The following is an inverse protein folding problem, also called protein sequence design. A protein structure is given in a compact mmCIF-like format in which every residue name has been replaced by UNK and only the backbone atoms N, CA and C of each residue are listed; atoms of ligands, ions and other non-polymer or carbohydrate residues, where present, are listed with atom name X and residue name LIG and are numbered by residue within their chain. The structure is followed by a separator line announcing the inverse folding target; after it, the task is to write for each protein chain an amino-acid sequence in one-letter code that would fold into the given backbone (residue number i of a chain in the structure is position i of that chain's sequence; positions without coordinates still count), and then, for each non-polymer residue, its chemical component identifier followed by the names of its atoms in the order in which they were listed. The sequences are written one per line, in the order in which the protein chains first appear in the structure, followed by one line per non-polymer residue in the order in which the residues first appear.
data_IF_747772819642
#
_entry.id   IF_747772819642
#
_cell.length_a   1.000
_cell.length_b   1.000
_cell.length_c   1.000
_cell.angle_alpha   90.00
_cell.angle_beta   90.00
_cell.angle_gamma   90.00
#
_symmetry.space_group_name_H-M   'P 1'
#
loop_
_entity.id
_entity.type
_entity.pdbx_description
1 polymer ?
#
# COMPACT_ATOMS: atom_id res chain seq x y z
N UNK A 1 -8.50 -44.59 -45.70
CA UNK A 1 -8.49 -43.28 -45.05
C UNK A 1 -9.23 -41.91 -45.78
N UNK A 2 -10.49 -41.71 -45.12
CA UNK A 2 -11.58 -40.93 -45.62
C UNK A 2 -10.94 -39.20 -45.36
N UNK A 3 -11.29 -38.66 -46.82
CA UNK A 3 -10.99 -36.84 -46.32
C UNK A 3 -11.46 -36.30 -45.68
N UNK A 4 -12.58 -37.03 -44.82
CA UNK A 4 -12.74 -36.20 -43.36
C UNK A 4 -12.20 -36.60 -42.05
N UNK A 5 -10.82 -37.36 -42.16
CA UNK A 5 -9.66 -37.43 -40.83
C UNK A 5 -8.55 -36.30 -41.68
N UNK A 6 -8.75 -36.50 -42.72
CA UNK A 6 -7.92 -35.16 -43.51
C UNK A 6 -7.84 -33.52 -43.38
N UNK A 7 -9.45 -33.29 -43.19
CA UNK A 7 -9.84 -32.14 -42.79
C UNK A 7 -9.84 -31.83 -41.14
N UNK A 8 -10.20 -32.84 -40.82
CA UNK A 8 -10.34 -32.42 -39.04
C UNK A 8 -8.58 -32.31 -38.56
N UNK A 9 -8.01 -32.96 -39.37
CA UNK A 9 -6.14 -32.74 -38.84
C UNK A 9 -5.86 -31.75 -39.23
N UNK A 10 -6.27 -30.95 -40.12
CA UNK A 10 -5.43 -29.70 -40.88
C UNK A 10 -6.45 -28.30 -40.42
N UNK A 11 -7.79 -28.66 -39.54
CA UNK A 11 -7.99 -27.27 -38.71
C UNK A 11 -7.85 -27.42 -37.32
N UNK A 12 -7.14 -28.20 -36.57
CA UNK A 12 -6.47 -29.28 -35.39
C UNK A 12 -5.14 -28.53 -35.32
N UNK A 13 -4.45 -28.53 -36.41
CA UNK A 13 -3.04 -27.99 -37.06
C UNK A 13 -3.11 -26.44 -36.94
N UNK A 14 -4.33 -26.03 -37.42
CA UNK A 14 -4.32 -24.69 -38.12
C UNK A 14 -4.63 -24.04 -36.92
N UNK A 15 -5.67 -24.91 -35.43
CA UNK A 15 -5.82 -24.15 -34.09
C UNK A 15 -4.71 -23.55 -33.38
N UNK A 16 -3.50 -24.74 -33.65
CA UNK A 16 -2.82 -24.85 -32.78
C UNK A 16 -1.63 -23.51 -33.23
N UNK A 17 -1.54 -23.17 -34.83
CA UNK A 17 -1.06 -22.35 -35.25
C UNK A 17 -1.33 -21.00 -34.47
N UNK A 18 -2.14 -20.82 -34.83
CA UNK A 18 -2.89 -19.80 -33.97
C UNK A 18 -2.98 -19.56 -33.03
N UNK A 19 -3.32 -20.59 -32.02
CA UNK A 19 -2.54 -20.33 -30.56
C UNK A 19 -0.90 -19.65 -30.16
N UNK A 20 -0.50 -20.36 -31.00
CA UNK A 20 0.97 -20.43 -30.85
C UNK A 20 1.51 -18.72 -31.21
N UNK A 21 0.94 -18.26 -32.45
CA UNK A 21 1.47 -16.98 -32.97
C UNK A 21 0.58 -15.83 -31.75
N UNK A 22 -0.19 -16.16 -30.86
CA UNK A 22 -1.20 -15.26 -29.93
C UNK A 22 0.26 -15.44 -28.94
N UNK A 23 0.44 -16.74 -28.59
CA UNK A 23 1.28 -16.48 -27.63
C UNK A 23 2.70 -15.60 -27.65
N UNK A 24 3.24 -15.68 -29.24
CA UNK A 24 4.23 -15.16 -29.42
C UNK A 24 4.55 -13.90 -29.63
N UNK A 25 2.85 -13.28 -29.81
CA UNK A 25 2.61 -12.16 -29.83
C UNK A 25 2.61 -11.71 -28.57
N UNK A 26 1.79 -12.00 -27.74
CA UNK A 26 1.84 -11.74 -26.11
C UNK A 26 3.12 -11.43 -25.18
N UNK A 27 3.86 -12.71 -26.04
CA UNK A 27 5.23 -12.55 -25.64
C UNK A 27 6.14 -11.36 -26.03
N UNK A 28 5.95 -10.79 -27.39
CA UNK A 28 6.13 -9.61 -27.97
C UNK A 28 5.99 -8.20 -26.85
N UNK A 29 4.89 -8.34 -26.84
CA UNK A 29 4.37 -6.86 -26.16
C UNK A 29 4.81 -7.11 -24.84
N UNK A 30 4.87 -8.37 -24.21
CA UNK A 30 5.73 -7.97 -23.05
C UNK A 30 6.70 -7.70 -22.64
N UNK A 31 7.95 -7.63 -23.97
CA UNK A 31 9.22 -7.56 -23.98
C UNK A 31 8.97 -6.53 -24.14
N UNK A 32 8.14 -5.76 -24.98
CA UNK A 32 8.07 -4.28 -25.33
C UNK A 32 7.73 -3.10 -24.22
N UNK A 33 7.00 -3.79 -23.27
CA UNK A 33 6.69 -3.59 -22.09
C UNK A 33 7.99 -3.19 -21.13
N UNK A 34 8.45 -4.18 -20.89
CA UNK A 34 9.42 -4.50 -20.10
C UNK A 34 11.02 -3.44 -20.22
N UNK A 35 10.93 -3.47 -22.22
CA UNK A 35 11.84 -2.04 -22.63
C UNK A 35 11.57 -1.21 -22.68
N UNK A 36 10.22 -0.80 -22.32
CA UNK A 36 9.71 0.79 -21.83
C UNK A 36 9.93 1.08 -20.72
N UNK A 37 9.90 0.22 -19.51
CA UNK A 37 10.20 0.59 -18.14
C UNK A 37 11.28 0.58 -17.90
N UNK A 38 12.40 -0.07 -18.41
CA UNK A 38 13.32 0.32 -18.44
C UNK A 38 13.98 1.62 -19.29
N UNK A 39 13.97 1.89 -20.14
CA UNK A 39 13.62 3.39 -20.52
C UNK A 39 13.28 4.34 -19.77
N UNK A 40 12.38 4.11 -19.40
CA UNK A 40 11.43 5.23 -18.46
C UNK A 40 12.76 5.53 -16.42
N UNK A 41 12.99 4.29 -16.49
CA UNK A 41 13.78 3.67 -15.49
C UNK A 41 14.96 5.02 -15.75
N UNK A 42 16.04 4.41 -16.74
CA UNK A 42 17.48 5.18 -17.23
C UNK A 42 16.99 6.90 -17.38
N UNK A 43 15.76 6.91 -17.98
CA UNK A 43 15.43 8.54 -18.21
C UNK A 43 15.25 8.86 -16.58
N UNK A 44 14.57 8.30 -15.69
CA UNK A 44 14.40 8.98 -14.45
C UNK A 44 15.91 9.20 -13.86
N UNK A 45 16.45 8.35 -13.89
CA UNK A 45 18.19 8.19 -13.30
C UNK A 45 18.99 9.66 -13.92
N UNK A 46 18.67 9.65 -15.23
CA UNK A 46 19.56 10.26 -15.83
C UNK A 46 18.79 12.07 -15.62
N UNK A 47 17.70 11.80 -15.19
CA UNK A 47 17.45 13.30 -14.44
C UNK A 47 18.01 13.68 -12.98
N UNK A 48 17.90 12.65 -12.33
CA UNK A 48 18.49 12.73 -11.23
C UNK A 48 19.41 13.38 -10.98
N UNK A 49 20.62 12.37 -11.55
CA UNK A 49 21.83 13.26 -11.72
C UNK A 49 22.54 14.05 -12.23
N UNK A 50 21.22 14.49 -13.31
CA UNK A 50 21.38 16.25 -13.57
C UNK A 50 21.09 17.08 -12.52
N UNK A 51 19.58 17.10 -12.07
CA UNK A 51 19.55 17.81 -10.49
C UNK A 51 20.14 18.01 -9.87
N UNK A 52 21.01 16.54 -9.27
CA UNK A 52 21.92 17.02 -8.17
C UNK A 52 23.79 16.66 -8.79
N UNK A 53 23.96 16.61 -9.80
CA UNK A 53 25.14 17.35 -10.33
C UNK A 53 24.78 19.29 -10.08
N UNK A 54 23.41 19.69 -10.31
CA UNK A 54 23.16 20.96 -10.26
C UNK A 54 23.44 21.74 -8.83
N UNK A 55 22.89 20.50 -7.97
CA UNK A 55 22.57 20.97 -6.24
C UNK A 55 24.41 20.84 -5.54
N UNK A 56 25.30 20.17 -6.37
CA UNK A 56 26.72 19.99 -5.86
C UNK A 56 26.24 18.65 -4.88
N UNK A 57 25.23 17.29 -4.79
CA UNK A 57 25.16 16.12 -4.37
C UNK A 57 25.42 15.16 -5.40
N UNK A 58 26.33 14.13 -5.21
CA UNK A 58 26.47 13.10 -5.81
C UNK A 58 25.72 11.77 -5.58
N UNK A 59 24.59 11.43 -6.85
CA UNK A 59 24.32 10.08 -6.80
C UNK A 59 24.41 9.14 -6.05
N UNK A 60 25.81 8.52 -5.80
CA UNK A 60 26.50 7.95 -4.44
C UNK A 60 26.18 8.27 -2.98
N UNK A 61 25.85 9.26 -3.00
CA UNK A 61 25.61 9.65 -1.37
C UNK A 61 24.09 9.89 -1.47
N UNK A 62 23.25 10.36 -2.33
CA UNK A 62 21.94 9.95 -2.09
C UNK A 62 21.42 8.49 -1.86
N UNK A 63 20.14 9.19 -0.70
CA UNK A 63 19.25 7.91 0.36
C UNK A 63 18.87 6.83 -0.65
N UNK A 64 18.78 7.24 -1.84
CA UNK A 64 17.43 6.22 -2.42
C UNK A 64 18.63 5.18 -3.42
N UNK A 65 19.89 5.80 -4.07
CA UNK A 65 21.16 4.93 -4.04
C UNK A 65 21.69 3.97 -3.34
N UNK A 66 22.26 4.60 -2.06
CA UNK A 66 22.61 3.97 -1.08
C UNK A 66 21.79 2.75 -0.30
N UNK A 67 20.30 2.69 -0.02
CA UNK A 67 19.15 2.17 0.13
C UNK A 67 18.75 1.35 -0.49
N UNK A 68 18.57 1.59 -1.75
CA UNK A 68 17.59 1.15 -2.84
C UNK A 68 16.28 1.31 -2.34
N UNK A 69 15.61 2.45 -1.98
CA UNK A 69 14.44 2.68 -1.55
C UNK A 69 13.65 3.43 -2.56
N UNK A 70 12.50 3.21 -2.93
CA UNK A 70 11.91 3.20 -4.59
C UNK A 70 10.84 4.58 -3.84
N UNK A 71 10.85 5.45 -4.69
CA UNK A 71 9.82 6.51 -4.74
C UNK A 71 9.14 6.77 -5.60
N UNK A 72 7.56 6.62 -5.11
CA UNK A 72 6.38 6.78 -6.25
C UNK A 72 5.31 8.53 -5.58
N UNK A 73 4.38 8.56 -6.62
CA UNK A 73 3.31 9.62 -6.67
C UNK A 73 2.93 9.23 -6.13
N UNK A 74 1.97 9.75 -4.70
CA UNK A 74 1.03 9.31 -3.67
C UNK A 74 -0.41 9.71 -5.06
N UNK A 75 -0.81 9.04 -5.58
CA UNK A 75 -2.17 8.75 -6.29
C UNK A 75 -1.21 9.87 -7.70
N UNK A 76 -2.05 10.41 -8.72
CA UNK A 76 -1.48 11.87 -9.73
C UNK A 76 -1.00 12.56 -8.75
N UNK A 77 -1.01 12.78 -7.29
CA UNK A 77 -0.29 13.97 -6.76
C UNK A 77 1.00 14.68 -7.28
N UNK A 78 1.83 15.78 -6.69
CA UNK A 78 2.84 16.01 -6.57
C UNK A 78 3.72 15.68 -5.54
N UNK A 79 3.11 14.94 -4.35
CA UNK A 79 3.62 14.18 -3.06
C UNK A 79 4.41 12.81 -3.41
N UNK A 80 5.74 12.64 -3.06
CA UNK A 80 6.24 11.58 -3.36
C UNK A 80 6.89 11.00 -1.92
N UNK A 81 6.07 9.44 -2.05
CA UNK A 81 6.54 8.81 -0.69
C UNK A 81 7.22 7.54 -1.24
N UNK A 82 8.11 7.31 0.18
CA UNK A 82 9.10 5.81 0.06
C UNK A 82 7.46 4.89 -0.50
N UNK A 83 8.10 3.58 -1.00
CA UNK A 83 7.26 2.40 -1.37
C UNK A 83 7.08 1.50 0.17
N UNK A 84 7.71 1.72 1.18
CA UNK A 84 7.11 1.68 2.46
C UNK A 84 7.38 2.76 3.49
N UNK A 85 5.83 2.79 4.22
CA UNK A 85 5.90 3.80 5.23
C UNK A 85 6.26 3.17 6.35
N UNK A 86 5.74 3.66 7.43
CA UNK A 86 5.90 2.83 9.26
C UNK A 86 5.45 3.91 10.41
N UNK A 87 4.81 3.18 11.16
CA UNK A 87 3.83 3.55 12.42
C UNK A 87 4.96 4.35 13.68
N UNK A 88 6.17 3.42 13.49
CA UNK A 88 7.18 3.89 14.92
C UNK A 88 8.83 3.25 14.26
N UNK A 89 9.63 3.38 15.79
CA UNK A 89 10.94 2.96 14.81
C UNK A 89 11.68 4.27 13.97
N UNK A 90 11.33 5.70 13.86
CA UNK A 90 11.52 6.34 12.89
C UNK A 90 12.77 6.74 12.60
N UNK A 91 13.86 6.32 13.69
CA UNK A 91 15.30 7.12 12.85
C UNK A 91 15.94 5.85 12.21
N UNK A 92 15.58 4.93 12.52
CA UNK A 92 15.99 3.47 11.37
C UNK A 92 15.64 3.87 10.47
N UNK A 93 14.57 3.86 10.24
CA UNK A 93 13.53 4.28 8.86
C UNK A 93 13.43 4.90 8.25
N UNK A 94 14.11 6.22 8.57
CA UNK A 94 14.84 7.64 8.01
C UNK A 94 15.48 7.22 7.38
N UNK A 95 16.78 5.90 8.44
CA UNK A 95 18.46 6.46 7.60
C UNK A 95 18.30 4.90 6.61
N UNK A 96 17.23 4.64 6.48
CA UNK A 96 16.99 3.46 5.42
C UNK A 96 16.06 4.32 4.36
N UNK A 97 15.88 5.42 4.35
CA UNK A 97 15.00 6.09 3.14
C UNK A 97 13.75 6.30 3.04
N UNK A 98 12.93 5.50 4.42
CA UNK A 98 11.67 6.14 4.23
C UNK A 98 11.15 7.15 5.09
N UNK A 99 10.32 7.56 3.83
CA UNK A 99 10.19 9.09 4.41
C UNK A 99 8.49 9.25 5.01
N UNK A 100 7.75 8.19 4.53
CA UNK A 100 6.09 8.04 5.03
C UNK A 100 6.02 7.38 6.37
N UNK A 101 5.79 8.76 7.24
CA UNK A 101 5.74 8.48 9.09
C UNK A 101 3.92 8.23 8.94
N UNK A 102 3.52 7.43 9.66
CA UNK A 102 1.41 7.44 9.59
C UNK A 102 1.46 7.25 11.24
N UNK A 103 0.62 7.92 11.69
CA UNK A 103 -0.25 7.67 13.17
C UNK A 103 -1.63 8.02 12.83
N UNK A 104 -2.42 8.03 14.19
CA UNK A 104 -3.33 8.13 14.26
C UNK A 104 -3.34 8.90 16.03
N UNK A 105 -4.59 9.91 15.80
CA UNK A 105 -5.06 10.73 17.07
C UNK A 105 -5.23 9.23 18.66
N UNK A 106 -5.77 8.13 18.33
CA UNK A 106 -6.32 6.85 18.88
C UNK A 106 -4.59 6.20 19.42
N UNK A 107 -3.68 6.13 18.66
CA UNK A 107 -2.46 5.63 19.11
C UNK A 107 -1.51 5.84 20.70
N UNK A 108 -1.31 4.97 20.87
CA UNK A 108 -1.54 4.98 22.35
C UNK A 108 -1.86 6.20 23.20
N UNK A 109 -3.30 6.35 23.24
CA UNK A 109 -4.06 7.56 23.75
C UNK A 109 -3.37 9.02 23.65
N UNK A 110 -2.96 9.15 22.23
CA UNK A 110 -2.44 10.44 22.28
C UNK A 110 -0.59 10.60 23.06
N UNK A 111 -0.57 9.32 23.81
CA UNK A 111 1.12 9.04 24.09
C UNK A 111 2.41 9.38 23.19
N UNK A 112 1.84 8.69 21.56
CA UNK A 112 2.84 8.82 20.79
C UNK A 112 3.80 10.61 20.40
N UNK A 113 4.47 10.66 21.63
CA UNK A 113 5.41 11.43 21.39
C UNK A 113 5.85 11.24 19.90
N UNK A 114 5.94 11.91 18.89
CA UNK A 114 6.88 11.98 17.72
C UNK A 114 7.80 12.54 17.97
N UNK A 115 9.03 11.59 18.50
CA UNK A 115 10.72 11.97 18.48
C UNK A 115 10.52 12.25 17.02
N UNK A 116 9.74 12.41 16.33
CA UNK A 116 10.51 12.54 14.33
C UNK A 116 11.03 13.79 14.41
N UNK A 117 10.99 14.57 15.16
CA UNK A 117 11.13 16.23 14.89
C UNK A 117 12.58 16.49 15.49
N UNK A 118 13.38 15.99 16.20
CA UNK A 118 14.75 16.24 16.87
C UNK A 118 15.98 16.23 16.22
N UNK A 119 15.23 15.09 15.13
CA UNK A 119 16.91 14.00 14.03
C UNK A 119 16.57 14.24 12.84
N UNK A 120 15.47 14.78 11.86
CA UNK A 120 14.83 14.66 11.21
C UNK A 120 14.61 16.42 10.69
N UNK A 121 15.19 16.49 9.53
CA UNK A 121 14.40 17.86 8.30
C UNK A 121 13.06 17.88 8.23
N UNK A 122 11.87 18.62 8.69
CA UNK A 122 10.41 18.34 8.11
C UNK A 122 10.13 18.47 6.86
N UNK A 123 11.32 18.90 6.08
CA UNK A 123 10.78 19.01 4.78
C UNK A 123 11.03 17.58 4.15
N UNK A 124 11.98 16.60 4.28
CA UNK A 124 12.32 15.37 3.81
C UNK A 124 11.55 14.32 4.60
N UNK A 125 10.12 14.76 5.09
CA UNK A 125 9.34 13.89 5.80
C UNK A 125 8.09 14.02 5.45
N UNK A 126 7.19 12.94 5.00
CA UNK A 126 5.84 12.81 4.89
C UNK A 126 5.20 12.40 5.90
N UNK A 127 4.53 12.97 6.91
CA UNK A 127 3.35 12.81 7.60
C UNK A 127 2.42 12.78 7.67
N UNK A 128 2.00 11.59 8.46
CA UNK A 128 0.28 11.74 8.23
C UNK A 128 -0.44 11.03 9.36
N UNK A 129 -1.48 11.52 9.59
CA UNK A 129 -2.35 11.48 10.83
C UNK A 129 -3.53 10.90 10.88
N UNK A 130 -4.15 10.69 11.11
CA UNK A 130 -6.06 10.15 11.20
C UNK A 130 -6.40 10.42 12.38
N UNK A 131 -8.02 10.84 12.05
CA UNK A 131 -9.02 11.75 12.66
C UNK A 131 -10.04 11.03 12.93
N UNK A 132 -10.77 10.59 14.05
CA UNK A 132 -12.15 10.08 14.15
C UNK A 132 -12.62 10.26 15.27
N UNK A 133 -12.12 9.74 16.38
CA UNK A 133 -12.53 9.45 17.89
C UNK A 133 -11.90 10.80 18.52
N UNK A 134 -12.92 11.95 18.52
CA UNK A 134 -12.58 13.22 19.66
C UNK A 134 -12.74 13.30 21.14
N UNK A 135 -12.96 11.80 21.84
CA UNK A 135 -13.69 11.42 23.07
C UNK A 135 -14.46 10.49 23.26
N UNK A 136 -15.51 10.55 24.17
CA UNK A 136 -16.07 9.51 24.59
C UNK A 136 -17.38 9.87 23.97
N UNK A 137 -17.92 10.72 23.02
CA UNK A 137 -19.06 10.77 22.75
C UNK A 137 -19.43 11.95 21.10
N UNK A 138 -18.04 12.23 20.65
CA UNK A 138 -18.04 13.31 19.44
C UNK A 138 -17.60 12.22 18.25
N UNK A 139 -18.36 12.06 16.93
CA UNK A 139 -18.09 11.99 15.80
C UNK A 139 -17.95 12.92 15.15
N UNK A 140 -16.40 12.92 14.84
CA UNK A 140 -15.24 13.95 14.08
C UNK A 140 -15.12 14.43 12.80
N UNK A 141 -15.55 13.79 12.41
CA UNK A 141 -15.72 13.68 10.36
C UNK A 141 -16.66 15.20 10.18
N UNK A 142 -17.10 15.27 10.99
CA UNK A 142 -18.05 17.29 10.84
C UNK A 142 -16.68 17.95 11.62
N UNK A 143 -16.93 19.50 11.24
CA UNK A 143 -16.55 20.56 11.50
C UNK A 143 -15.64 20.27 13.05
N UNK A 144 -16.02 19.71 13.54
CA UNK A 144 -15.36 19.20 14.30
C UNK A 144 -13.71 18.33 14.58
N UNK A 145 -13.77 17.90 13.48
CA UNK A 145 -11.64 17.52 12.85
C UNK A 145 -11.17 18.86 12.79
N UNK A 146 -11.66 20.11 12.79
CA UNK A 146 -10.63 21.32 13.27
C UNK A 146 -9.81 21.08 14.44
N UNK A 147 -10.65 20.73 15.30
CA UNK A 147 -10.41 20.67 16.80
C UNK A 147 -9.44 19.37 17.16
N UNK A 148 -10.24 18.28 16.54
CA UNK A 148 -9.03 17.10 16.74
C UNK A 148 -7.92 17.12 16.21
N UNK A 149 -7.71 17.55 15.03
CA UNK A 149 -6.48 18.22 14.22
C UNK A 149 -5.33 19.22 14.93
N UNK A 150 -6.09 20.36 15.62
CA UNK A 150 -5.32 21.24 16.52
C UNK A 150 -4.65 20.27 17.40
N UNK A 151 -5.59 19.09 17.96
CA UNK A 151 -4.85 18.87 19.39
C UNK A 151 -3.89 17.65 18.58
N UNK A 152 -4.46 16.97 17.55
CA UNK A 152 -3.07 16.38 17.23
C UNK A 152 -1.71 17.12 16.84
N UNK A 153 -1.88 18.09 16.45
CA UNK A 153 -0.57 18.87 15.57
C UNK A 153 0.08 18.96 16.86
N UNK A 154 -0.39 19.80 17.93
CA UNK A 154 -0.11 20.23 19.14
C UNK A 154 0.71 18.67 20.08
N UNK A 155 -0.10 17.60 20.15
CA UNK A 155 0.74 16.78 20.09
C UNK A 155 1.84 16.38 19.23
N UNK A 156 2.03 16.11 18.47
CA UNK A 156 2.71 16.32 17.72
C UNK A 156 4.48 17.22 17.30
N UNK A 157 4.18 18.27 18.02
CA UNK A 157 4.46 19.43 18.23
C UNK A 157 4.86 19.99 16.79
N UNK A 158 3.97 19.85 16.02
CA UNK A 158 4.07 20.16 14.04
C UNK A 158 3.24 21.18 13.41
N UNK A 159 3.82 22.40 12.80
CA UNK A 159 3.16 22.87 12.24
C UNK A 159 1.51 22.79 11.43
N UNK A 160 2.13 21.51 11.00
CA UNK A 160 0.92 20.99 9.49
C UNK A 160 1.76 19.35 9.99
N UNK A 161 0.47 18.15 9.03
CA UNK A 161 0.32 17.11 8.61
C UNK A 161 0.68 17.16 6.75
N UNK A 162 1.66 16.80 6.65
CA UNK A 162 1.59 16.27 4.75
C UNK A 162 0.19 15.55 4.68
N UNK A 163 -0.59 14.37 5.36
CA UNK A 163 -1.56 13.91 4.76
C UNK A 163 -2.59 13.51 6.18
N UNK A 164 -3.91 14.58 6.35
CA UNK A 164 -4.74 14.04 7.02
C UNK A 164 -5.46 12.91 6.51
N UNK A 165 -5.97 12.42 7.14
CA UNK A 165 -7.37 11.12 6.63
C UNK A 165 -8.27 10.99 7.51
N UNK A 166 -9.53 11.09 6.95
CA UNK A 166 -10.63 10.73 7.63
C UNK A 166 -10.60 8.78 8.17
N UNK A 167 -10.50 8.54 9.42
CA UNK A 167 -9.90 7.59 9.63
C UNK A 167 -10.67 6.23 9.80
N UNK A 168 -12.14 6.48 8.85
CA UNK A 168 -13.28 5.92 8.58
C UNK A 168 -14.68 6.68 8.50
N UNK A 169 -15.51 5.82 8.11
CA UNK A 169 -16.82 6.58 6.85
C UNK A 169 -17.57 6.95 8.07
N UNK A 170 -18.01 8.36 8.22
CA UNK A 170 -19.12 8.41 9.46
C UNK A 170 -20.25 8.77 8.82
N UNK A 171 -21.13 7.81 9.10
CA UNK A 171 -22.84 7.79 8.40
C UNK A 171 -23.50 8.97 9.39
N UNK A 172 -23.37 9.30 9.87
CA UNK A 172 -23.93 10.34 10.90
C UNK A 172 -23.13 12.03 10.49
N UNK A 173 -22.42 11.99 9.66
CA UNK A 173 -21.93 13.32 9.05
C UNK A 173 -22.18 13.75 7.30
N UNK A 174 -22.68 14.43 6.80
CA UNK A 174 -22.55 14.47 5.43
C UNK A 174 -21.08 14.67 4.90
N UNK A 175 -21.16 13.59 3.91
CA UNK A 175 -20.29 13.79 3.05
C UNK A 175 -19.43 15.57 2.83
N UNK A 176 -20.83 15.85 1.92
CA UNK A 176 -19.99 17.73 2.11
C UNK A 176 -19.37 18.55 2.95
N UNK A 177 -19.60 18.05 4.42
CA UNK A 177 -19.12 18.79 5.59
C UNK A 177 -18.06 18.45 5.83
N UNK A 178 -18.04 17.00 5.70
CA UNK A 178 -16.76 16.96 5.85
C UNK A 178 -15.48 17.03 4.75
N UNK A 179 -16.12 17.05 3.69
CA UNK A 179 -15.28 17.68 2.26
C UNK A 179 -15.01 18.97 2.69
N UNK A 180 -15.84 19.71 2.72
CA UNK A 180 -15.59 21.49 3.49
C UNK A 180 -14.57 21.37 4.88
N UNK A 181 -14.52 20.94 5.57
CA UNK A 181 -14.34 20.53 6.64
C UNK A 181 -12.42 20.05 6.47
N UNK A 182 -12.14 19.05 5.53
CA UNK A 182 -10.49 18.97 5.55
C UNK A 182 -10.43 20.15 4.20
N UNK A 183 -11.30 20.79 3.70
CA UNK A 183 -10.62 21.78 2.66
C UNK A 183 -10.54 22.52 3.41
N UNK A 184 -11.11 23.33 4.17
CA UNK A 184 -10.43 24.22 5.15
C UNK A 184 -9.23 24.17 5.95
N UNK A 185 -9.06 22.62 6.57
CA UNK A 185 -7.90 22.66 7.70
C UNK A 185 -6.66 22.63 6.38
N UNK A 186 -6.63 22.51 5.00
CA UNK A 186 -5.70 22.66 4.18
C UNK A 186 -5.31 23.99 4.15
N UNK A 187 -6.87 24.88 3.96
CA UNK A 187 -6.55 26.40 3.72
C UNK A 187 -5.56 27.26 4.21
N UNK A 188 -6.30 26.62 5.71
CA UNK A 188 -5.70 27.21 6.64
C UNK A 188 -4.09 26.48 7.22
N UNK A 189 -3.32 26.04 6.27
CA UNK A 189 -1.90 25.07 6.66
C UNK A 189 -1.52 24.28 7.37
N UNK A 190 -2.63 23.93 7.84
CA UNK A 190 -2.91 22.77 8.99
C UNK A 190 -2.59 21.20 8.88
N UNK A 191 -3.14 21.00 6.68
CA UNK A 191 -2.31 19.57 6.24
C UNK A 191 -1.94 20.50 4.88
N UNK A 192 -0.70 19.74 4.29
CA UNK A 192 -0.94 19.94 2.71
C UNK A 192 -1.84 18.93 1.93
N UNK A 193 -2.28 18.36 2.62
CA UNK A 193 -3.08 17.38 1.49
C UNK A 193 -4.46 16.21 2.68
N UNK A 194 -5.22 15.72 2.17
CA UNK A 194 -6.08 15.03 2.61
C UNK A 194 -6.67 13.72 1.86
N UNK A 195 -6.38 12.59 2.69
CA UNK A 195 -6.78 10.98 2.03
C UNK A 195 -8.51 10.64 3.16
N UNK A 196 -8.81 9.41 2.53
CA UNK A 196 -9.38 8.05 3.46
C UNK A 196 -9.31 7.02 3.70
N UNK A 197 -9.57 6.37 4.83
CA UNK A 197 -9.22 5.36 5.06
C UNK A 197 -10.41 4.50 5.69
N UNK A 198 -10.37 3.29 5.23
CA UNK A 198 -11.87 1.80 5.17
C UNK A 198 -13.04 2.60 4.41
N UNK A 199 -13.09 3.36 3.17
CA UNK A 199 -13.51 4.26 2.96
C UNK A 199 -14.45 3.21 1.60
N UNK A 200 -15.31 2.99 1.07
CA UNK A 200 -15.77 1.94 0.06
C UNK A 200 -15.81 3.11 -1.09
N UNK A 201 -15.34 2.47 -2.36
CA UNK A 201 -15.67 3.18 -3.85
C UNK A 201 -16.45 4.38 -4.07
N UNK A 202 -17.76 3.47 -3.95
CA UNK A 202 -18.48 4.65 -3.86
C UNK A 202 -18.69 5.95 -2.57
N UNK A 203 -18.27 5.97 -1.92
CA UNK A 203 -18.04 7.15 -0.82
C UNK A 203 -16.71 8.51 -1.33
N UNK A 204 -15.86 7.63 -1.67
CA UNK A 204 -14.77 7.71 -2.18
C UNK A 204 -14.88 9.03 -3.71
N UNK A 205 -15.26 8.28 -4.25
CA UNK A 205 -16.36 9.22 -5.57
C UNK A 205 -17.15 10.13 -5.27
N UNK A 206 -18.17 9.62 -4.13
CA UNK A 206 -19.51 11.18 -3.71
C UNK A 206 -18.05 11.90 -3.38
N UNK A 207 -17.22 12.01 -2.63
CA UNK A 207 -16.47 12.86 -1.92
C UNK A 207 -15.69 14.02 -2.97
N UNK A 208 -15.17 12.92 -4.23
CA UNK A 208 -14.43 13.28 -5.26
C UNK A 208 -15.66 14.38 -6.06
N UNK A 209 -17.15 13.82 -6.02
CA UNK A 209 -18.21 14.29 -6.76
C UNK A 209 -18.27 15.85 -5.71
N UNK A 210 -18.43 15.55 -4.89
CA UNK A 210 -18.84 16.89 -3.99
C UNK A 210 -17.74 18.07 -3.92
N UNK A 211 -16.28 17.67 -4.22
CA UNK A 211 -15.30 18.57 -4.14
C UNK A 211 -15.33 19.37 -5.53
N UNK A 212 -15.85 19.00 -6.53
CA UNK A 212 -16.01 19.38 -7.73
C UNK A 212 -17.34 20.36 -8.52
N UNK A 213 -18.37 19.88 -7.52
CA UNK A 213 -19.38 20.25 -7.57
C UNK A 213 -19.31 21.76 -6.53
N UNK A 214 -18.27 21.78 -5.58
CA UNK A 214 -18.41 23.11 -4.96
C UNK A 214 -16.67 23.57 -4.56
N UNK A 215 -16.58 23.29 -5.56
CA UNK A 215 -15.08 23.60 -5.60
C UNK A 215 -14.22 23.52 -4.39
N UNK A 216 -14.41 22.62 -4.31
CA UNK A 216 -13.04 21.98 -2.65
C UNK A 216 -12.08 21.36 -3.30
N UNK A 217 -11.42 20.93 -2.79
CA UNK A 217 -10.12 19.88 -2.67
C UNK A 217 -10.50 18.68 -2.27
N UNK A 218 -10.57 17.46 -3.48
CA UNK A 218 -10.68 16.16 -3.62
C UNK A 218 -9.25 15.50 -2.80
N UNK A 219 -10.47 14.46 -2.26
CA UNK A 219 -8.65 13.55 -1.36
C UNK A 219 -7.97 12.53 -2.37
N UNK A 220 -6.62 12.91 -1.81
CA UNK A 220 -5.48 12.06 -2.39
C UNK A 220 -5.13 10.62 -2.96
N UNK A 221 -5.55 10.23 -1.41
CA UNK A 221 -5.08 8.79 -1.26
C UNK A 221 -6.07 8.09 -0.66
N UNK A 222 -6.83 6.32 -0.65
CA UNK A 222 -7.21 6.07 0.34
C UNK A 222 -6.35 5.03 0.70
N UNK A 223 -6.37 4.80 2.19
CA UNK A 223 -5.28 3.87 3.10
C UNK A 223 -6.09 2.60 3.36
N UNK A 224 -5.93 1.48 2.66
CA UNK A 224 -6.59 0.24 2.49
C UNK A 224 -6.17 -0.72 3.38
N UNK A 225 -6.81 -2.11 4.06
CA UNK A 225 -6.05 -2.95 4.02
C UNK A 225 -5.55 -3.85 2.82
N UNK A 226 -4.42 -4.50 3.05
CA UNK A 226 -4.03 -5.32 1.84
C UNK A 226 -3.08 -6.15 2.17
N UNK A 227 -3.46 -7.32 2.21
CA UNK A 227 -2.38 -8.48 2.12
C UNK A 227 -2.88 -9.55 1.24
N UNK A 228 -1.86 -11.00 1.55
CA UNK A 228 -2.02 -11.87 0.51
C UNK A 228 -3.62 -12.80 0.95
N UNK A 229 -4.27 -12.28 1.71
CA UNK A 229 -5.96 -13.13 2.60
C UNK A 229 -6.87 -11.39 2.38
N UNK A 230 -6.40 -10.51 1.99
CA UNK A 230 -7.21 -9.30 1.69
C UNK A 230 -6.75 -8.67 0.69
N UNK A 231 -7.59 -8.72 -0.85
CA UNK A 231 -7.11 -8.69 -2.07
C UNK A 231 -8.31 -7.43 -2.71
N UNK A 232 -9.50 -8.11 -2.55
CA UNK A 232 -10.56 -7.38 -3.66
C UNK A 232 -10.24 -5.39 -3.59
N UNK A 233 -10.59 -4.63 -2.40
CA UNK A 233 -10.46 -3.23 -2.25
C UNK A 233 -9.71 -2.92 -3.32
N UNK A 234 -8.31 -3.61 -2.98
CA UNK A 234 -7.07 -2.94 -3.54
C UNK A 234 -6.78 -3.22 -5.01
N UNK A 235 -6.92 -4.85 -5.31
CA UNK A 235 -6.60 -5.17 -6.72
C UNK A 235 -7.57 -4.48 -7.65
N UNK A 236 -8.92 -4.71 -7.16
CA UNK A 236 -10.03 -3.97 -8.50
C UNK A 236 -11.09 -2.86 -7.84
N UNK A 237 -11.17 -2.39 -6.81
CA UNK A 237 -12.22 -0.96 -6.74
C UNK A 237 -11.02 0.03 -6.63
N UNK A 238 -9.91 0.18 -6.05
CA UNK A 238 -8.45 1.54 -6.34
C UNK A 238 -7.94 1.46 -7.13
N UNK A 239 -7.72 0.28 -7.76
CA UNK A 239 -7.33 0.41 -9.18
C UNK A 239 -8.42 1.21 -10.26
N UNK A 240 -9.57 0.89 -10.27
CA UNK A 240 -10.58 2.52 -11.56
C UNK A 240 -10.59 3.24 -10.59
N UNK A 241 -10.51 3.53 -9.36
CA UNK A 241 -10.03 5.11 -8.97
C UNK A 241 -8.94 5.88 -9.31
N UNK A 242 -8.10 4.97 -9.16
CA UNK A 242 -6.75 5.51 -9.49
C UNK A 242 -6.63 6.41 -11.01
N UNK A 243 -7.73 5.38 -11.80
CA UNK A 243 -7.53 5.69 -13.19
C UNK A 243 -8.50 6.90 -13.68
N UNK A 244 -9.70 7.10 -12.76
CA UNK A 244 -10.99 7.61 -12.81
C UNK A 244 -10.18 9.28 -12.42
N UNK A 245 -9.82 9.06 -11.03
CA UNK A 245 -9.85 10.37 -10.13
C UNK A 245 -8.39 10.46 -9.81
N UNK A 246 -7.41 9.68 -9.79
CA UNK A 246 -6.47 9.84 -9.59
C UNK A 246 -6.30 9.40 -8.32
N UNK A 247 -6.99 9.05 -7.31
CA UNK A 247 -6.52 8.60 -5.53
C UNK A 247 -5.55 7.21 -6.22
N UNK A 248 -4.39 7.25 -4.85
CA UNK A 248 -3.40 6.73 -4.72
C UNK A 248 -4.25 5.71 -3.23
N UNK A 249 -3.19 4.79 -3.53
CA UNK A 249 -3.62 3.42 -2.12
C UNK A 249 -1.90 3.42 -1.71
N UNK A 250 -2.57 3.83 -0.03
CA UNK A 250 -1.55 3.52 1.14
C UNK A 250 -2.30 2.34 2.03
N UNK A 251 -1.31 0.96 1.61
CA UNK A 251 -1.80 -0.16 2.27
C UNK A 251 -1.24 -0.47 3.78
N UNK A 252 -2.34 -1.33 4.35
CA UNK A 252 -2.00 -1.45 5.84
C UNK A 252 -1.98 -2.92 6.42
N UNK A 253 -1.24 -3.34 7.05
CA UNK A 253 -1.39 -5.00 7.83
C UNK A 253 -1.00 -5.54 6.75
N UNK A 254 0.18 -5.47 6.08
CA UNK A 254 0.61 -6.47 4.82
C UNK A 254 1.10 -7.76 5.25
N UNK A 255 1.01 -7.90 6.93
CA UNK A 255 1.41 -8.81 7.49
C UNK A 255 0.10 -9.63 8.24
N UNK A 256 -0.80 -8.89 8.06
CA UNK A 256 -2.05 -9.89 8.57
C UNK A 256 -2.26 -9.39 10.30
N UNK A 257 -1.47 -8.67 10.63
CA UNK A 257 -1.05 -8.72 11.57
C UNK A 257 0.23 -9.78 12.43
N UNK A 258 0.51 -9.91 11.72
CA UNK A 258 1.31 -11.14 12.17
C UNK A 258 1.21 -12.45 11.47
N UNK A 259 0.36 -12.59 11.03
CA UNK A 259 -0.63 -13.99 10.36
C UNK A 259 0.55 -14.96 9.57
N UNK A 260 0.72 -13.68 8.53
CA UNK A 260 1.77 -13.75 7.30
C UNK A 260 3.06 -13.70 7.35
N UNK A 261 3.48 -13.89 8.68
CA UNK A 261 5.29 -14.80 9.21
C UNK A 261 5.12 -15.60 9.63
N UNK A 262 3.93 -16.69 9.73
CA UNK A 262 4.28 -17.90 9.54
C UNK A 262 4.59 -18.18 11.74
N UNK A 263 4.56 -17.30 12.63
CA UNK A 263 4.31 -17.76 13.86
C UNK A 263 3.56 -17.84 14.68
N UNK A 264 2.20 -18.23 13.90
CA UNK A 264 0.98 -18.64 14.33
C UNK A 264 0.97 -20.40 13.98
N UNK A 265 1.80 -21.41 12.88
CA UNK A 265 1.82 -22.51 12.90
C UNK A 265 1.30 -23.45 14.18
N UNK A 266 2.12 -22.94 15.60
CA UNK A 266 1.92 -24.01 16.83
C UNK A 266 1.38 -23.72 17.92
N UNK A 267 0.16 -22.26 17.72
CA UNK A 267 -0.26 -22.19 18.37
C UNK A 267 -0.24 -20.16 18.20
N UNK A 268 -0.35 -20.09 19.49
CA UNK A 268 0.21 -18.32 19.96
C UNK A 268 1.11 -18.73 20.80
N UNK A 269 2.27 -17.35 20.30
CA UNK A 269 3.69 -17.43 20.74
C UNK A 269 3.20 -16.49 22.07
N UNK A 270 3.76 -16.17 23.40
CA UNK A 270 3.51 -15.51 24.20
C UNK A 270 4.54 -14.05 23.75
N UNK A 271 4.04 -12.92 24.06
CA UNK A 271 4.51 -11.39 23.67
C UNK A 271 3.54 -11.58 22.16
N UNK A 272 3.34 -12.02 21.33
CA UNK A 272 2.86 -11.95 19.99
C UNK A 272 1.66 -10.57 20.13
N UNK A 273 1.28 -10.14 19.21
CA UNK A 273 -0.06 -9.13 19.11
C UNK A 273 -1.19 -10.06 19.76
N UNK A 274 -1.29 -11.29 19.13
CA UNK A 274 -2.29 -12.34 19.94
C UNK A 274 -2.30 -12.54 20.94
N UNK A 275 -1.16 -12.04 22.00
CA UNK A 275 -1.69 -12.36 22.85
C UNK A 275 -1.93 -11.51 23.73
N UNK A 276 -1.50 -10.46 23.33
CA UNK A 276 -1.65 -9.01 24.33
C UNK A 276 -3.30 -8.78 24.81
N UNK A 277 -3.79 -8.40 25.78
CA UNK A 277 -5.06 -7.63 26.31
C UNK A 277 -5.78 -6.24 24.95
N UNK A 278 -7.04 -6.85 24.96
CA UNK A 278 -7.81 -6.45 23.87
C UNK A 278 -7.48 -7.11 22.67
N UNK A 279 -6.84 -7.98 22.28
CA UNK A 279 -6.45 -8.32 20.95
C UNK A 279 -7.27 -9.83 21.04
N UNK A 280 -8.42 -9.97 21.68
CA UNK A 280 -9.26 -11.39 21.52
C UNK A 280 -9.77 -12.21 20.16
N UNK A 281 -10.13 -10.69 19.50
CA UNK A 281 -10.43 -10.60 18.62
C UNK A 281 -9.44 -11.55 17.77
N UNK A 282 -8.28 -11.32 17.42
CA UNK A 282 -7.14 -11.99 16.51
C UNK A 282 -7.11 -13.25 16.50
N UNK A 283 -7.05 -13.38 18.28
CA UNK A 283 -6.71 -14.81 18.99
C UNK A 283 -7.58 -15.88 18.10
N UNK A 284 -9.04 -15.40 18.16
CA UNK A 284 -10.02 -15.98 17.62
C UNK A 284 -10.16 -15.92 16.29
N UNK A 285 -9.56 -15.29 15.46
CA UNK A 285 -9.67 -15.62 13.91
C UNK A 285 -8.70 -16.47 13.78
N UNK A 286 -7.01 -16.18 14.39
CA UNK A 286 -6.42 -17.10 14.11
C UNK A 286 -6.78 -18.74 14.60
N UNK A 287 -7.20 -18.99 15.77
CA UNK A 287 -7.80 -20.44 16.14
C UNK A 287 -8.60 -20.69 15.19
N UNK A 288 -9.60 -19.79 14.08
CA UNK A 288 -10.62 -20.37 13.30
C UNK A 288 -10.61 -21.44 12.38
N UNK A 289 -11.41 -22.13 11.83
CA UNK A 289 -10.71 -23.00 10.90
C UNK A 289 -10.60 -22.05 9.88
N UNK A 290 -10.82 -20.93 9.31
CA UNK A 290 -10.50 -20.14 7.95
C UNK A 290 -8.97 -19.79 8.38
N UNK A 291 -8.54 -19.19 9.89
CA UNK A 291 -7.37 -19.48 10.49
C UNK A 291 -6.77 -20.65 10.21
N UNK A 292 -6.90 -21.42 10.08
CA UNK A 292 -6.21 -22.53 10.15
C UNK A 292 -6.22 -23.18 8.23
N UNK A 293 -6.98 -22.98 7.68
CA UNK A 293 -6.93 -22.81 6.07
C UNK A 293 -5.44 -21.93 5.82
N UNK A 294 -5.74 -20.87 6.32
CA UNK A 294 -4.34 -19.72 5.60
C UNK A 294 -3.47 -20.34 6.37
N UNK A 295 -2.88 -20.67 7.35
CA UNK A 295 -1.82 -21.61 8.30
C UNK A 295 -1.33 -22.39 7.07
N UNK A 296 -2.14 -23.61 6.93
CA UNK A 296 -1.65 -24.40 5.76
C UNK A 296 -1.43 -23.81 4.50
N UNK A 297 -1.78 -22.60 3.98
CA UNK A 297 -1.29 -22.00 2.57
C UNK A 297 -0.17 -21.22 3.18
N UNK A 298 0.28 -20.83 4.21
CA UNK A 298 1.78 -20.57 4.25
C UNK A 298 2.98 -21.06 4.19
N UNK A 299 2.67 -22.42 5.11
CA UNK A 299 3.28 -23.55 4.19
C UNK A 299 3.76 -23.50 3.25
N UNK A 300 3.12 -23.82 2.32
CA UNK A 300 3.23 -23.64 0.44
C UNK A 300 3.61 -22.35 -0.02
N UNK A 301 3.59 -21.23 0.82
CA UNK A 301 4.44 -20.22 0.45
C UNK A 301 5.54 -19.99 1.05
N UNK A 302 5.84 -20.51 1.99
CA UNK A 302 6.72 -20.76 2.59
C UNK A 302 8.35 -21.57 1.50
N UNK A 303 7.75 -22.39 0.94
CA UNK A 303 8.83 -22.95 -0.23
C UNK A 303 9.06 -21.96 -1.27
N UNK A 304 7.95 -21.24 -1.42
CA UNK A 304 8.51 -20.49 -2.81
C UNK A 304 9.18 -18.95 -1.99
N UNK A 305 9.11 -18.68 -0.82
CA UNK A 305 10.05 -17.59 0.15
C UNK A 305 11.21 -18.31 0.04
N UNK A 306 11.56 -19.97 0.34
CA UNK A 306 12.49 -20.03 0.31
C UNK A 306 14.04 -20.17 -0.97
N UNK A 307 12.91 -20.47 -2.04
CA UNK A 307 13.24 -20.50 -3.48
C UNK A 307 13.98 -19.06 -3.81
N UNK A 308 13.14 -18.57 -3.40
CA UNK A 308 13.92 -17.66 -3.94
C UNK A 308 14.66 -16.53 -2.85
N UNK A 309 15.15 -17.15 -2.24
CA UNK A 309 16.31 -16.99 -0.79
C UNK A 309 15.78 -15.40 -0.02
N UNK A 310 14.45 -16.05 0.71
CA UNK A 310 13.83 -14.61 1.68
C UNK A 310 12.73 -15.20 2.52
N UNK A 311 12.60 -14.26 3.63
CA UNK A 311 11.66 -14.63 4.49
C UNK A 311 9.75 -14.71 3.62
N UNK A 312 9.26 -15.35 4.42
CA UNK A 312 7.93 -15.31 4.12
C UNK A 312 7.15 -13.53 4.65
N UNK A 313 7.91 -13.07 5.33
CA UNK A 313 7.38 -11.57 5.37
C UNK A 313 7.84 -10.50 4.36
N UNK A 314 9.00 -10.97 4.38
CA UNK A 314 9.72 -10.15 3.15
C UNK A 314 8.97 -10.44 1.65
N UNK A 315 8.66 -11.96 1.52
CA UNK A 315 7.65 -12.31 0.16
C UNK A 315 6.04 -11.14 0.45
N UNK A 316 5.51 -11.66 1.33
CA UNK A 316 4.34 -11.01 1.87
C UNK A 316 4.45 -9.16 1.36
N UNK A 317 5.67 -8.94 1.97
CA UNK A 317 5.66 -7.24 2.09
C UNK A 317 5.59 -7.33 0.07
N UNK A 318 7.18 -7.86 0.00
CA UNK A 318 7.10 -7.47 -2.06
C UNK A 318 6.33 -7.29 -2.63
N UNK A 319 5.10 -9.05 -2.32
CA UNK A 319 4.24 -9.15 -2.94
C UNK A 319 2.91 -8.21 -3.26
N UNK A 320 3.17 -7.38 -1.55
CA UNK A 320 2.25 -5.77 -1.82
C UNK A 320 2.59 -4.94 -2.79
N UNK A 321 3.69 -5.10 -2.98
CA UNK A 321 4.35 -4.10 -3.81
C UNK A 321 4.37 -3.91 -5.05
N UNK A 322 3.96 -5.15 -5.26
CA UNK A 322 4.40 -5.68 -6.91
C UNK A 322 3.01 -4.85 -7.38
N UNK A 323 1.62 -4.83 -6.95
CA UNK A 323 0.34 -3.97 -7.75
C UNK A 323 1.27 -2.26 -7.20
N UNK A 324 1.18 -2.35 -8.72
CA UNK A 324 1.82 -0.77 -9.66
C UNK A 324 0.61 0.21 -8.92
N UNK A 325 -0.53 -0.43 -8.10
CA UNK A 325 -1.17 0.70 -7.92
C UNK A 325 -1.35 1.29 -6.85
N UNK A 326 -0.27 0.32 -5.94
CA UNK A 326 -0.22 0.82 -4.19
C UNK A 326 0.96 1.70 -4.31
N UNK A 327 0.66 2.92 -3.93
CA UNK A 327 2.28 3.91 -3.44
C UNK A 327 2.78 3.19 -2.64
N UNK A 328 2.35 2.90 -1.64
CA UNK A 328 3.24 2.86 -0.27
C UNK A 328 2.47 1.72 0.55
N UNK A 329 3.20 0.49 1.31
CA UNK A 329 3.05 -0.30 2.26
C UNK A 329 3.25 0.46 3.44
N UNK A 330 2.38 0.50 4.70
CA UNK A 330 2.63 0.65 5.73
C UNK A 330 2.88 -0.87 6.65
N UNK A 331 4.27 -0.71 7.20
CA UNK A 331 5.07 -1.07 8.03
C UNK A 331 4.40 -1.48 9.33
N UNK A 332 4.34 -2.22 10.08
CA UNK A 332 4.21 -2.26 11.43
C UNK A 332 5.24 -2.94 12.53
N UNK A 333 6.29 -2.55 13.35
CA UNK A 333 7.65 -3.71 13.72
C UNK A 333 7.83 -3.51 15.35
N UNK A 334 7.56 -4.46 16.15
CA UNK A 334 7.45 -4.48 17.26
C UNK A 334 9.13 -4.15 18.17
N UNK A 335 10.44 -4.36 16.58
CA UNK A 335 11.59 -4.81 17.13
C UNK A 335 12.19 -4.37 15.99
N UNK A 336 13.30 -4.12 15.87
CA UNK A 336 14.11 -3.45 15.26
C UNK A 336 14.50 -4.64 14.06
N UNK A 337 15.05 -5.40 14.50
CA UNK A 337 15.28 -6.73 13.82
C UNK A 337 14.32 -6.72 12.66
N UNK A 338 13.01 -6.62 13.21
CA UNK A 338 11.75 -7.19 12.33
C UNK A 338 11.91 -5.80 11.46
N UNK A 339 12.36 -4.75 11.84
CA UNK A 339 12.05 -3.66 10.59
C UNK A 339 13.22 -3.90 9.34
N UNK A 340 14.29 -3.95 10.16
CA UNK A 340 15.40 -4.55 9.07
C UNK A 340 14.68 -5.59 8.04
N UNK A 341 14.61 -6.46 8.93
CA UNK A 341 14.24 -7.68 7.91
C UNK A 341 12.96 -6.83 6.67
N UNK A 342 11.98 -6.37 7.10
CA UNK A 342 10.76 -6.08 6.62
C UNK A 342 11.02 -5.29 5.47
N UNK A 343 11.74 -4.04 5.71
CA UNK A 343 12.88 -3.17 4.42
C UNK A 343 13.49 -3.86 3.47
N UNK A 344 13.73 -5.05 3.56
CA UNK A 344 14.82 -5.42 2.63
C UNK A 344 14.10 -6.52 1.68
N UNK A 345 12.57 -6.36 1.61
CA UNK A 345 11.51 -6.83 0.73
C UNK A 345 11.37 -6.00 -0.25
N UNK A 346 11.87 -4.65 -0.36
CA UNK A 346 12.36 -4.08 -1.79
C UNK A 346 13.33 -4.56 -2.47
N UNK A 347 14.41 -5.10 -1.82
CA UNK A 347 15.09 -5.90 -2.44
C UNK A 347 14.51 -7.55 -3.55
N UNK A 348 13.45 -7.97 -3.28
CA UNK A 348 12.44 -9.15 -3.40
C UNK A 348 11.73 -8.99 -4.72
N UNK A 349 11.22 -7.45 -4.54
CA UNK A 349 10.53 -7.18 -5.75
C UNK A 349 10.67 -7.12 -6.98
N UNK A 350 11.93 -7.22 -7.56
CA UNK A 350 11.90 -7.68 -8.81
C UNK A 350 12.32 -9.38 -9.10
N UNK A 351 12.37 -9.82 -8.16
CA UNK A 351 12.34 -11.20 -8.33
C UNK A 351 11.16 -11.92 -8.66
N UNK A 352 9.81 -11.25 -7.75
CA UNK A 352 8.51 -11.63 -8.46
C UNK A 352 8.45 -11.69 -9.75
N UNK A 353 8.53 -12.23 -10.25
CA UNK A 353 8.38 -12.97 -11.91
C UNK A 353 6.57 -13.03 -11.72
N UNK A 354 6.13 -12.93 -12.99
CA UNK A 354 4.52 -13.47 -13.18
C UNK A 354 4.56 -14.75 -13.15
N UNK A 355 6.04 -15.74 -13.15
CA UNK A 355 5.25 -17.51 -12.77
C UNK A 355 5.12 -16.86 -11.43
N UNK A 356 6.04 -16.29 -10.34
CA UNK A 356 6.20 -16.47 -8.97
C UNK A 356 4.32 -15.74 -8.55
N UNK A 357 4.17 -14.56 -8.80
CA UNK A 357 2.62 -14.34 -8.91
C UNK A 357 1.69 -15.23 -9.29
N UNK A 358 1.61 -15.69 -10.44
CA UNK A 358 0.74 -16.98 -10.59
C UNK A 358 0.71 -18.18 -9.66
N UNK A 359 1.72 -18.64 -9.55
CA UNK A 359 2.30 -19.21 -8.51
C UNK A 359 1.26 -19.08 -7.05
N UNK A 360 1.93 -17.61 -6.60
CA UNK A 360 1.26 -17.60 -4.96
C UNK A 360 -0.41 -17.21 -5.76
N UNK A 361 -1.07 -17.02 -6.83
CA UNK A 361 -2.22 -16.85 -7.16
C UNK A 361 -2.91 -18.56 -6.74
N UNK A 362 -2.20 -19.56 -7.25
CA UNK A 362 -2.45 -20.53 -7.22
C UNK A 362 -3.00 -21.12 -6.24
N UNK A 363 -1.82 -20.90 -4.80
CA UNK A 363 -1.49 -21.63 -3.61
C UNK A 363 -2.65 -20.59 -3.13
N UNK A 364 -3.08 -19.58 -3.29
CA UNK A 364 -3.87 -18.78 -2.43
C UNK A 364 -5.76 -18.52 -2.63
N UNK A 365 -5.71 -19.13 -3.96
CA UNK A 365 -6.67 -19.55 -4.51
C UNK A 365 -7.61 -18.66 -4.27
N UNK A 366 -7.81 -16.95 -4.27
CA UNK A 366 -8.27 -15.65 -4.02
C UNK A 366 -8.00 -14.34 -4.42
N UNK A 367 -7.86 -14.81 -5.95
CA UNK A 367 -7.64 -14.17 -7.23
C UNK A 367 -8.98 -13.24 -7.07
N UNK A 368 -8.82 -12.15 -6.69
CA UNK A 368 -10.40 -11.34 -7.14
C UNK A 368 -10.71 -11.36 -8.68
N UNK A 369 -11.39 -11.42 -8.99
CA UNK A 369 -12.21 -11.10 -10.40
C UNK A 369 -12.15 -9.70 -10.70
N UNK A 370 -11.85 -9.20 -11.93
CA UNK A 370 -12.11 -7.77 -12.33
C UNK A 370 -13.35 -8.36 -13.66
N UNK A 371 -13.80 -7.67 -13.50
CA UNK A 371 -15.11 -7.63 -15.19
C UNK A 371 -14.75 -7.65 -16.27
N UNK A 372 -13.35 -6.65 -16.18
CA UNK A 372 -13.19 -6.50 -17.99
C UNK A 372 -12.28 -8.02 -18.45
N UNK A 373 -12.48 -8.96 -17.46
CA UNK A 373 -11.83 -10.47 -18.17
C UNK A 373 -13.25 -11.34 -18.75
N UNK A 374 -14.56 -10.64 -18.88
CA UNK A 374 -15.93 -11.51 -19.41
C UNK A 374 -16.00 -11.31 -20.88
N UNK A 375 -14.51 -10.41 -21.56
CA UNK A 375 -14.51 -9.88 -23.22
C UNK A 375 -13.42 -11.17 -23.61
N UNK A 376 -13.05 -11.49 -23.47
CA UNK A 376 -11.47 -12.23 -24.08
C UNK A 376 -11.98 -13.01 -24.25
#
# INVERSE_FOLDING_TARGET
MSESVRSGLSCFLSEQTLEQEERQRRTSQLAEFQRLREVRAAAQLKNLEDFLRVNNISLRESTSYATGMIYRNLGKSGLRVSCLGLEELVTLAYENGINLFDTAELYAAGKCKCLICCCCRRSSLVITTKIFWGGKYVHVLSLFCIVCLKASLERLQLPYVDVVFANRPDPTTPIEETVRAMTHVINQGMAMYWGTSRWSAIEIMEAYSVARQFNQIPPICEQAEYHMFQREKVEVQLSELFHKIGTGAVTWSPLACGILSGKYSSGIPPYSRASLKGYQWMKDKILSEEGHRQQVKLKELQVVADRLGCSLTQLAIAWCLRNEGVTSVLLGASRTDQLVENMKAVQILPKITLSIASEVDSILGNKPHNKKDFRS
#
